data_IF_398492516681
#
_entry.id   IF_398492516681
#
_cell.length_a   1.000
_cell.length_b   1.000
_cell.length_c   1.000
_cell.angle_alpha   90.00
_cell.angle_beta   90.00
_cell.angle_gamma   90.00
#
_symmetry.space_group_name_H-M   'P 1'
#
loop_
_entity.id
_entity.type
_entity.pdbx_description
1 polymer ?
#
# COMPACT_ATOMS: atom_id res chain seq x y z
N UNK A 1 -13.26 -2.95 -9.93
CA UNK A 1 -12.60 -2.50 -8.73
C UNK A 1 -11.10 -1.95 -9.62
N UNK A 2 -11.10 -0.90 -8.57
CA UNK A 2 -9.60 -0.04 -8.51
C UNK A 2 -8.41 -0.65 -8.32
N UNK A 3 -7.70 -0.85 -9.13
CA UNK A 3 -6.04 -1.94 -8.07
C UNK A 3 -5.50 -0.96 -6.93
N UNK A 4 -5.31 0.57 -7.45
CA UNK A 4 -4.53 1.55 -7.05
C UNK A 4 -5.63 1.79 -6.13
N UNK A 5 -5.05 2.75 -5.12
CA UNK A 5 -6.03 3.33 -3.61
C UNK A 5 -6.50 4.86 -4.51
N UNK A 6 -8.06 5.14 -4.19
CA UNK A 6 -8.36 6.24 -5.28
C UNK A 6 -8.06 7.64 -4.29
N UNK A 7 -6.65 8.25 -4.28
CA UNK A 7 -6.17 9.10 -3.42
C UNK A 7 -6.80 10.45 -3.79
N UNK A 8 -7.67 10.81 -4.89
CA UNK A 8 -8.94 12.11 -5.11
C UNK A 8 -9.78 11.99 -4.07
N UNK A 9 -9.91 10.54 -3.61
CA UNK A 9 -10.89 10.42 -2.56
C UNK A 9 -10.23 10.78 -0.96
N UNK A 10 -9.78 10.93 -0.81
CA UNK A 10 -8.74 10.69 0.11
C UNK A 10 -8.62 12.30 1.13
N UNK A 11 -8.99 12.91 1.70
CA UNK A 11 -9.17 14.63 2.17
C UNK A 11 -7.95 14.30 2.77
N UNK A 12 -7.08 15.55 3.01
CA UNK A 12 -5.94 15.70 3.47
C UNK A 12 -6.17 15.37 5.12
N UNK A 13 -7.77 16.31 5.35
CA UNK A 13 -7.97 15.35 7.01
C UNK A 13 -7.86 14.27 7.20
N UNK A 14 -8.59 13.56 6.55
CA UNK A 14 -8.80 12.07 6.44
C UNK A 14 -7.56 11.27 6.74
N UNK A 15 -6.25 12.54 5.73
CA UNK A 15 -5.11 11.73 5.40
C UNK A 15 -4.00 11.92 6.81
N UNK A 16 -4.30 13.07 7.23
CA UNK A 16 -4.03 13.55 9.06
C UNK A 16 -4.05 12.71 9.96
N UNK A 17 -5.36 12.43 9.80
CA UNK A 17 -6.12 11.59 11.11
C UNK A 17 -5.04 10.12 11.11
N UNK A 18 -4.93 9.66 9.43
CA UNK A 18 -3.99 8.80 9.41
C UNK A 18 -3.09 8.35 9.81
N UNK A 19 -1.91 9.32 9.58
CA UNK A 19 -0.49 9.67 9.96
C UNK A 19 -0.72 9.50 11.34
N UNK A 20 -1.41 10.64 12.32
CA UNK A 20 -1.39 10.39 13.67
C UNK A 20 -1.66 8.93 14.28
N UNK A 21 -2.01 7.90 13.60
CA UNK A 21 -2.40 6.48 13.90
C UNK A 21 -1.54 5.34 13.66
N UNK A 22 -0.77 5.83 12.65
CA UNK A 22 0.25 4.88 11.67
C UNK A 22 1.44 4.78 13.00
N UNK A 23 1.39 3.56 12.42
CA UNK A 23 3.28 3.21 13.31
C UNK A 23 4.21 3.69 12.18
N UNK A 24 4.79 5.04 12.03
CA UNK A 24 5.06 5.42 10.89
C UNK A 24 7.36 4.69 11.22
N UNK A 25 7.54 4.13 10.37
CA UNK A 25 9.08 4.12 9.91
C UNK A 25 9.70 4.86 11.10
N UNK A 26 10.93 4.65 11.37
CA UNK A 26 11.50 5.62 12.08
C UNK A 26 11.79 6.88 11.00
N UNK A 27 12.70 6.67 9.77
CA UNK A 27 13.08 7.81 9.02
C UNK A 27 11.65 8.56 7.99
N UNK A 28 9.98 8.29 8.80
CA UNK A 28 9.15 9.28 8.34
C UNK A 28 8.44 9.75 9.73
N UNK A 29 9.04 9.76 11.16
CA UNK A 29 8.37 10.13 11.95
C UNK A 29 8.37 11.90 12.05
N UNK A 30 9.39 12.50 11.29
CA UNK A 30 9.47 14.02 11.10
C UNK A 30 8.00 14.68 10.68
N UNK A 31 7.27 13.42 10.11
CA UNK A 31 5.54 13.92 9.27
C UNK A 31 5.19 14.20 10.42
N UNK A 32 5.09 13.71 11.89
CA UNK A 32 4.21 14.27 13.08
C UNK A 32 4.69 15.42 13.63
N UNK A 33 6.11 16.18 12.95
CA UNK A 33 6.42 17.23 13.65
C UNK A 33 5.19 18.48 13.16
N UNK A 34 4.41 19.05 14.29
CA UNK A 34 4.15 20.08 13.73
C UNK A 34 2.79 20.08 12.45
N UNK A 35 2.35 18.84 13.08
CA UNK A 35 1.78 18.37 11.95
C UNK A 35 -0.24 18.84 11.47
N UNK A 36 -0.93 19.08 12.53
CA UNK A 36 -1.83 20.23 12.53
C UNK A 36 -1.79 21.16 11.86
N UNK A 37 -0.58 22.30 12.37
CA UNK A 37 0.04 23.52 11.59
C UNK A 37 0.21 23.11 10.06
N UNK A 38 0.79 22.23 9.66
CA UNK A 38 1.81 21.93 8.22
C UNK A 38 0.36 21.89 7.44
N UNK A 39 -0.50 21.18 7.97
CA UNK A 39 -1.58 20.68 7.37
C UNK A 39 -2.18 21.54 6.77
N UNK A 40 -3.10 22.29 7.85
CA UNK A 40 -3.27 23.61 7.76
C UNK A 40 -2.74 24.66 6.99
N UNK A 41 -1.72 24.59 6.56
CA UNK A 41 -0.96 25.21 6.09
C UNK A 41 -0.80 24.97 3.87
N UNK A 42 -0.95 23.55 4.15
CA UNK A 42 -1.55 22.94 2.88
C UNK A 42 -3.03 23.55 2.62
N UNK A 43 -3.67 22.80 3.17
CA UNK A 43 -5.00 23.56 3.03
C UNK A 43 -5.26 24.57 2.54
N UNK A 44 -4.10 26.03 2.95
CA UNK A 44 -4.38 27.29 2.82
C UNK A 44 -4.21 27.59 1.44
N UNK A 45 -3.40 26.55 0.87
CA UNK A 45 -3.10 26.40 -0.15
C UNK A 45 -4.02 26.28 -1.67
N UNK A 46 -5.00 26.00 -1.45
CA UNK A 46 -6.35 25.08 -1.84
C UNK A 46 -5.90 23.48 -1.78
N UNK A 47 -5.09 23.17 -1.08
CA UNK A 47 -4.86 21.28 -1.02
C UNK A 47 -6.03 20.76 -0.47
N UNK A 48 -6.71 20.52 -0.83
CA UNK A 48 -7.92 19.32 -0.32
C UNK A 48 -8.16 17.69 -0.16
N UNK A 49 -7.61 17.51 -1.46
CA UNK A 49 -7.23 15.76 -1.21
C UNK A 49 -5.94 15.22 -1.30
N UNK A 50 -5.15 14.25 -1.49
CA UNK A 50 -4.02 13.50 -1.27
C UNK A 50 -3.47 13.54 -2.71
N UNK A 51 -4.71 13.55 -3.81
CA UNK A 51 -3.87 13.15 -5.24
C UNK A 51 -3.15 14.93 -5.20
N UNK A 52 -3.91 16.05 -5.14
CA UNK A 52 -3.25 17.15 -4.99
C UNK A 52 -2.13 17.63 -4.79
N UNK A 53 -2.29 17.04 -3.16
CA UNK A 53 -1.08 17.36 -2.63
C UNK A 53 0.08 15.94 -3.33
N UNK A 54 0.14 15.20 -3.88
CA UNK A 54 1.19 14.40 -4.79
C UNK A 54 1.46 15.14 -5.66
N UNK A 55 0.30 15.80 -6.30
CA UNK A 55 0.73 16.42 -8.03
C UNK A 55 1.79 17.74 -7.64
N UNK A 56 1.25 18.35 -6.47
CA UNK A 56 1.71 19.47 -5.45
C UNK A 56 3.18 19.29 -5.68
N UNK A 57 3.61 18.38 -4.80
CA UNK A 57 4.78 17.31 -4.65
C UNK A 57 5.91 16.78 -6.06
N UNK A 58 5.13 16.84 -7.10
CA UNK A 58 5.74 15.46 -7.70
C UNK A 58 6.72 15.58 -8.05
N UNK A 59 7.69 17.13 -8.27
CA UNK A 59 8.74 17.73 -9.24
C UNK A 59 9.76 18.56 -8.04
N UNK A 60 10.88 18.10 -8.20
CA UNK A 60 11.50 19.07 -7.34
C UNK A 60 11.83 20.71 -7.15
N UNK A 61 11.12 21.09 -8.75
CA UNK A 61 10.42 22.72 -8.67
C UNK A 61 9.22 22.94 -8.16
N UNK A 62 8.31 22.05 -7.87
CA UNK A 62 7.00 22.07 -7.35
C UNK A 62 7.43 21.82 -5.84
N UNK A 63 7.62 21.09 -5.33
CA UNK A 63 8.19 21.16 -4.15
C UNK A 63 8.89 22.50 -3.37
N UNK A 64 9.62 23.11 -4.18
CA UNK A 64 10.55 23.89 -3.71
C UNK A 64 9.52 25.88 -3.50
N UNK A 65 8.94 25.17 -4.59
CA UNK A 65 8.09 26.53 -5.01
C UNK A 65 6.79 26.09 -3.76
N UNK A 66 5.93 25.04 -3.14
CA UNK A 66 5.20 24.53 -2.01
C UNK A 66 5.81 25.03 -0.69
N UNK A 67 7.26 25.12 -0.93
CA UNK A 67 8.04 25.27 0.04
C UNK A 67 8.19 26.89 0.95
N UNK A 68 8.23 27.04 -0.45
CA UNK A 68 8.66 28.66 -0.43
C UNK A 68 7.15 29.66 0.03
N UNK A 69 6.18 28.62 -0.75
CA UNK A 69 4.90 29.22 -0.14
C UNK A 69 4.38 29.12 1.40
N UNK A 70 4.81 28.02 1.44
CA UNK A 70 3.95 27.60 2.50
C UNK A 70 4.75 27.90 4.38
N UNK A 71 6.04 28.07 3.54
CA UNK A 71 7.39 27.91 4.50
C UNK A 71 7.59 26.38 5.74
N UNK A 72 7.20 25.23 4.72
CA UNK A 72 7.43 24.28 5.37
C UNK A 72 8.80 23.68 4.66
N UNK A 73 9.51 22.50 5.47
CA UNK A 73 10.97 23.02 5.50
C UNK A 73 10.62 21.58 3.91
N UNK A 74 11.82 22.10 3.08
CA UNK A 74 11.73 21.13 1.81
C UNK A 74 12.18 19.61 2.27
N UNK A 75 12.75 19.19 3.37
CA UNK A 75 13.03 18.21 4.29
C UNK A 75 11.62 17.68 4.70
N UNK A 76 10.88 17.67 5.40
CA UNK A 76 9.51 17.44 5.42
C UNK A 76 8.71 17.12 4.04
N UNK A 77 8.67 17.74 3.63
CA UNK A 77 8.07 18.32 2.56
C UNK A 77 8.34 16.67 1.18
N UNK A 78 9.97 16.53 0.88
CA UNK A 78 10.40 15.50 0.85
C UNK A 78 10.32 13.97 1.43
N UNK A 79 9.92 14.23 2.89
CA UNK A 79 9.71 13.04 2.97
C UNK A 79 8.08 12.26 2.92
N UNK A 80 7.30 13.97 2.99
CA UNK A 80 5.99 13.36 2.98
C UNK A 80 5.61 12.93 1.37
N UNK A 81 6.23 13.72 0.31
CA UNK A 81 6.41 12.50 -0.87
C UNK A 81 6.74 11.28 -1.14
N UNK A 82 7.95 11.07 -0.50
CA UNK A 82 8.48 9.31 -0.62
C UNK A 82 6.86 9.09 0.70
N UNK A 83 6.50 9.49 1.56
CA UNK A 83 4.87 8.30 2.24
C UNK A 83 3.93 8.37 1.01
N UNK A 84 3.33 9.73 0.52
CA UNK A 84 2.47 9.85 -0.79
C UNK A 84 2.77 8.40 -1.39
N UNK A 85 4.02 8.16 -2.12
CA UNK A 85 4.76 7.40 -3.20
C UNK A 85 4.48 5.90 -2.96
N UNK A 86 3.81 5.98 -1.64
CA UNK A 86 4.28 4.60 -0.80
C UNK A 86 2.56 4.44 -1.00
N UNK A 87 1.50 5.06 -0.72
CA UNK A 87 0.30 5.29 -1.26
C UNK A 87 -0.42 4.23 -2.56
N UNK A 88 1.01 4.33 -3.65
CA UNK A 88 0.38 3.95 -4.74
C UNK A 88 1.29 2.17 -4.62
N UNK A 89 0.22 1.28 -4.99
CA UNK A 89 1.29 0.15 -5.12
C UNK A 89 1.54 -0.51 -6.81
N UNK A 90 2.52 -0.63 -6.55
CA UNK A 90 3.15 -1.26 -8.05
C UNK A 90 2.59 -2.18 -8.55
N UNK A 91 2.02 -2.66 -9.91
CA UNK A 91 1.57 -3.97 -10.05
C UNK A 91 2.94 -5.00 -10.19
N UNK A 92 2.88 -6.20 -9.97
CA UNK A 92 3.73 -7.08 -9.71
C UNK A 92 3.33 -8.16 -11.08
N UNK A 93 4.10 -8.92 -11.71
CA UNK A 93 3.66 -9.52 -13.12
C UNK A 93 3.35 -10.45 -12.71
N UNK A 94 2.66 -10.78 -13.19
CA UNK A 94 1.76 -12.36 -12.37
C UNK A 94 2.78 -13.59 -12.84
N UNK A 95 3.85 -13.75 -12.80
CA UNK A 95 4.79 -14.46 -13.19
C UNK A 95 5.29 -15.26 -11.88
N UNK A 96 6.07 -13.90 -11.34
CA UNK A 96 6.46 -13.71 -9.80
C UNK A 96 5.46 -14.24 -8.65
N UNK A 97 4.60 -14.73 -8.84
CA UNK A 97 3.72 -15.65 -7.89
C UNK A 97 4.38 -17.00 -8.01
N UNK A 98 4.77 -16.81 -6.33
CA UNK A 98 5.50 -18.68 -6.42
C UNK A 98 4.09 -19.87 -6.46
N UNK A 99 3.96 -20.84 -6.90
CA UNK A 99 3.34 -21.99 -7.06
C UNK A 99 2.02 -21.70 -8.08
N UNK A 100 2.37 -20.88 -8.71
CA UNK A 100 1.28 -20.61 -9.94
C UNK A 100 1.23 -21.12 -11.43
N UNK A 101 0.25 -21.65 -11.45
CA UNK A 101 -0.04 -22.65 -12.75
C UNK A 101 0.80 -21.55 -13.81
N UNK A 102 1.57 -22.73 -14.66
CA UNK A 102 2.37 -21.84 -15.17
C UNK A 102 1.57 -21.81 -16.83
N UNK A 103 0.54 -22.81 -16.95
CA UNK A 103 -0.38 -22.69 -18.22
C UNK A 103 -1.22 -21.67 -18.11
N UNK A 104 -1.95 -21.56 -16.88
CA UNK A 104 -3.05 -20.40 -16.85
C UNK A 104 -2.19 -19.08 -16.81
N UNK A 105 -0.63 -18.74 -16.40
CA UNK A 105 -0.17 -17.53 -16.70
C UNK A 105 0.19 -17.07 -18.25
N UNK A 106 0.47 -18.34 -19.09
CA UNK A 106 0.86 -18.08 -20.79
C UNK A 106 -0.79 -17.90 -21.38
N UNK A 107 -1.74 -18.44 -21.05
CA UNK A 107 -3.22 -18.48 -21.70
C UNK A 107 -3.53 -16.75 -21.08
N UNK A 108 -3.06 -15.78 -20.19
CA UNK A 108 -3.23 -14.93 -19.94
C UNK A 108 -2.38 -13.89 -20.41
N UNK A 109 -1.51 -14.63 -20.67
CA UNK A 109 -0.38 -13.39 -21.44
C UNK A 109 -0.84 -13.05 -22.51
N UNK A 110 -1.31 -14.29 -23.65
CA UNK A 110 -1.92 -13.99 -24.61
C UNK A 110 -3.14 -13.43 -25.02
N UNK A 111 -3.99 -13.20 -23.61
CA UNK A 111 -4.73 -11.97 -23.89
C UNK A 111 -4.50 -10.70 -23.14
N UNK A 112 -2.90 -10.44 -23.19
CA UNK A 112 -2.58 -9.09 -23.08
C UNK A 112 -2.33 -9.14 -21.61
N UNK A 113 -3.04 -9.78 -20.37
CA UNK A 113 -2.82 -9.73 -19.22
C UNK A 113 -1.51 -10.51 -18.61
N UNK A 114 -0.25 -9.74 -17.66
CA UNK A 114 0.56 -9.96 -17.76
C UNK A 114 0.91 -9.32 -15.70
N UNK A 115 -0.08 -8.57 -15.30
CA UNK A 115 0.27 -7.75 -13.95
C UNK A 115 -1.11 -8.29 -13.44
N UNK A 116 -0.68 -7.65 -12.07
CA UNK A 116 -1.81 -8.17 -10.93
C UNK A 116 -2.86 -7.24 -11.29
N UNK A 117 -2.29 -6.15 -11.80
CA UNK A 117 -3.46 -4.67 -12.01
C UNK A 117 -4.32 -4.96 -12.96
N UNK A 118 -3.82 -5.82 -14.13
CA UNK A 118 -4.53 -6.20 -15.36
C UNK A 118 -5.54 -7.01 -15.32
N UNK A 119 -5.05 -8.09 -14.37
CA UNK A 119 -5.98 -8.94 -13.64
C UNK A 119 -7.28 -9.01 -12.61
N UNK A 120 -6.21 -8.13 -11.93
CA UNK A 120 -7.43 -7.68 -11.06
C UNK A 120 -8.99 -6.49 -11.31
N UNK A 121 -8.36 -5.79 -12.32
CA UNK A 121 -9.30 -4.74 -12.77
C UNK A 121 -10.28 -5.16 -13.97
N UNK A 122 -9.75 -6.33 -14.82
CA UNK A 122 -10.53 -6.76 -15.61
C UNK A 122 -12.24 -7.68 -14.71
N UNK A 123 -11.78 -7.51 -13.40
CA UNK A 123 -13.25 -8.21 -12.95
C UNK A 123 -13.68 -9.47 -13.14
N UNK A 124 -12.90 -9.98 -12.07
CA UNK A 124 -12.91 -11.78 -12.19
C UNK A 124 -13.89 -12.52 -12.22
N UNK A 125 -14.12 -12.94 -13.57
CA UNK A 125 -15.33 -14.39 -13.30
C UNK A 125 -15.23 -15.25 -12.73
N UNK A 126 -13.73 -15.62 -11.78
CA UNK A 126 -13.57 -16.34 -11.30
C UNK A 126 -13.01 -15.61 -9.77
N UNK A 127 -13.38 -16.11 -8.51
CA UNK A 127 -12.31 -15.83 -7.22
C UNK A 127 -11.58 -16.65 -7.01
N UNK A 128 -10.57 -17.36 -8.17
CA UNK A 128 -9.83 -18.02 -8.32
C UNK A 128 -8.36 -17.59 -7.10
N UNK A 129 -7.43 -18.72 -6.94
CA UNK A 129 -6.22 -18.36 -6.12
C UNK A 129 -5.34 -17.26 -6.80
N UNK A 130 -5.05 -16.61 -7.96
CA UNK A 130 -4.79 -15.97 -8.65
C UNK A 130 -5.43 -14.86 -8.33
N UNK A 131 -6.80 -14.35 -8.15
CA UNK A 131 -7.30 -13.67 -7.52
C UNK A 131 -7.40 -12.87 -6.48
N UNK A 132 -7.12 -14.00 -5.19
CA UNK A 132 -6.70 -13.44 -4.37
C UNK A 132 -5.18 -13.07 -4.27
N UNK A 133 -4.21 -13.46 -4.61
CA UNK A 133 -3.06 -13.45 -5.08
C UNK A 133 -2.78 -11.70 -5.29
N UNK A 134 -3.66 -11.50 -5.90
CA UNK A 134 -3.50 -10.28 -6.53
C UNK A 134 -4.06 -8.96 -5.70
N UNK A 135 -5.25 -9.68 -4.91
CA UNK A 135 -5.56 -8.74 -3.95
C UNK A 135 -4.85 -8.27 -3.06
N UNK A 136 -4.08 -9.45 -2.69
CA UNK A 136 -3.03 -9.25 -1.76
C UNK A 136 -1.75 -8.13 -1.84
N UNK A 137 -1.31 -8.46 -2.60
CA UNK A 137 -0.15 -7.25 -3.39
C UNK A 137 -0.86 -5.78 -3.47
N UNK A 138 -1.87 -5.77 -3.17
CA UNK A 138 -1.78 -4.49 -3.33
C UNK A 138 -2.00 -3.55 -1.70
N UNK A 139 -1.76 -4.32 -1.24
CA UNK A 139 -1.24 -4.04 0.13
C UNK A 139 0.43 -3.55 0.38
N UNK A 140 0.73 -2.29 0.30
CA UNK A 140 2.05 -1.79 1.25
C UNK A 140 2.74 -2.42 1.68
N UNK A 141 3.98 -2.89 1.46
CA UNK A 141 4.82 -3.78 1.63
C UNK A 141 4.42 -5.35 1.08
N UNK A 142 3.46 -5.76 0.85
CA UNK A 142 3.30 -6.95 0.50
C UNK A 142 3.94 -7.33 -0.82
N UNK A 143 5.03 -7.85 -1.53
CA UNK A 143 5.61 -8.42 -2.49
C UNK A 143 5.02 -9.98 -2.92
N UNK A 144 4.68 -10.59 -4.13
CA UNK A 144 4.37 -11.61 -4.97
C UNK A 144 4.39 -12.70 -3.66
N UNK A 145 5.88 -12.83 -2.97
CA UNK A 145 6.08 -13.98 -2.15
C UNK A 145 5.48 -13.67 -0.76
N UNK A 146 5.42 -12.57 -0.05
CA UNK A 146 4.64 -12.50 0.66
C UNK A 146 2.78 -12.67 0.44
N UNK A 147 2.79 -11.98 -0.26
CA UNK A 147 0.90 -12.69 -0.63
C UNK A 147 0.64 -14.12 -0.78
N UNK A 148 1.62 -14.69 -1.37
CA UNK A 148 1.52 -16.28 -1.15
C UNK A 148 1.78 -17.05 0.24
N UNK A 149 2.58 -16.12 1.04
CA UNK A 149 2.76 -16.38 2.37
C UNK A 149 1.54 -16.38 3.23
N UNK A 150 0.91 -14.82 3.20
CA UNK A 150 -0.44 -14.40 3.11
C UNK A 150 -1.68 -15.53 2.86
N UNK A 151 -1.37 -15.77 1.75
CA UNK A 151 -2.60 -16.75 1.10
C UNK A 151 -2.46 -18.29 2.26
N UNK A 152 -1.18 -18.91 1.86
CA UNK A 152 -1.12 -20.16 2.83
C UNK A 152 -1.56 -20.41 3.83
N UNK A 153 -1.09 -19.12 4.78
CA UNK A 153 -1.35 -18.57 6.11
C UNK A 153 -2.90 -18.30 6.42
N UNK A 154 -3.74 -18.67 5.41
CA UNK A 154 -5.41 -18.28 4.96
C UNK A 154 -5.99 -17.20 5.21
N UNK A 155 -5.27 -15.77 4.45
CA UNK A 155 -5.65 -14.93 4.17
C UNK A 155 -5.60 -14.89 2.55
N UNK A 156 -6.95 -15.06 2.20
CA UNK A 156 -7.31 -14.69 0.71
C UNK A 156 -7.72 -13.52 0.33
N UNK A 157 -8.06 -12.51 0.90
CA UNK A 157 -7.98 -10.96 0.59
C UNK A 157 -7.90 -9.94 1.21
N UNK A 158 -7.97 -8.71 0.78
CA UNK A 158 -7.53 -7.38 1.43
C UNK A 158 -8.13 -7.28 2.99
N UNK A 159 -9.75 -7.97 2.74
CA UNK A 159 -10.33 -7.52 3.53
C UNK A 159 -10.45 -8.50 5.13
N UNK A 160 -9.74 -9.71 4.36
CA UNK A 160 -9.20 -10.98 5.59
C UNK A 160 -8.07 -10.25 6.26
N UNK A 161 -7.29 -9.56 5.76
CA UNK A 161 -6.00 -8.85 6.50
C UNK A 161 -6.77 -7.86 7.16
N UNK A 162 -7.61 -7.11 6.95
CA UNK A 162 -7.90 -5.87 7.73
C UNK A 162 -8.58 -6.11 9.03
N UNK A 163 -9.47 -7.28 8.89
CA UNK A 163 -10.06 -7.56 9.84
C UNK A 163 -9.03 -8.49 10.99
N UNK A 164 -7.88 -9.19 10.35
CA UNK A 164 -6.38 -9.82 11.16
C UNK A 164 -6.09 -8.81 12.54
N UNK A 165 -5.90 -9.75 13.49
CA UNK A 165 -5.09 -9.10 14.95
C UNK A 165 -3.05 -9.73 14.27
N UNK A 166 -2.43 -8.61 14.85
CA UNK A 166 -1.17 -8.53 14.57
C UNK A 166 -0.03 -9.92 14.82
N UNK A 167 -0.24 -9.61 16.23
CA UNK A 167 0.20 -10.94 16.78
C UNK A 167 -0.22 -12.37 16.26
N UNK A 168 -1.88 -12.48 15.79
CA UNK A 168 -2.39 -13.94 15.34
C UNK A 168 -1.81 -14.23 14.10
N UNK A 169 -1.93 -13.14 13.21
CA UNK A 169 -1.36 -12.94 11.51
C UNK A 169 -0.12 -13.57 11.70
N UNK A 170 0.96 -12.76 12.67
CA UNK A 170 2.61 -13.13 12.83
C UNK A 170 2.75 -14.70 13.17
N UNK A 171 1.60 -15.28 13.84
CA UNK A 171 2.08 -16.45 14.18
C UNK A 171 1.81 -17.02 13.02
N UNK A 172 0.81 -16.82 12.14
CA UNK A 172 0.14 -17.88 11.45
C UNK A 172 1.46 -17.59 10.11
N UNK A 173 1.61 -16.68 10.05
CA UNK A 173 2.56 -16.38 8.31
C UNK A 173 3.92 -17.12 8.59
N UNK A 174 4.42 -16.76 10.27
CA UNK A 174 5.68 -16.97 10.36
C UNK A 174 5.60 -19.22 10.81
N UNK A 175 4.47 -19.39 10.69
CA UNK A 175 4.18 -21.30 10.40
C UNK A 175 4.70 -21.24 9.13
N UNK A 176 3.76 -21.07 8.28
CA UNK A 176 3.92 -21.01 6.91
C UNK A 176 5.15 -20.75 5.84
N UNK A 177 6.15 -19.78 6.50
CA UNK A 177 7.53 -19.54 6.44
C UNK A 177 8.40 -20.55 7.12
N UNK A 178 8.56 -20.83 8.28
CA UNK A 178 9.08 -21.87 8.47
C UNK A 178 9.07 -23.20 8.13
N UNK A 179 8.01 -23.60 7.16
CA UNK A 179 7.90 -24.65 6.28
C UNK A 179 8.27 -24.46 5.05
N UNK A 180 7.82 -23.14 4.74
CA UNK A 180 8.13 -23.27 2.74
C UNK A 180 9.53 -22.26 2.62
N UNK A 181 10.00 -21.68 3.67
CA UNK A 181 11.37 -20.80 3.65
C UNK A 181 11.01 -19.94 2.38
N UNK A 182 9.96 -18.90 2.62
CA UNK A 182 9.42 -17.65 1.00
C UNK A 182 11.30 -16.80 1.51
N UNK A 183 11.38 -16.41 2.83
CA UNK A 183 12.16 -15.51 3.00
C UNK A 183 12.75 -15.54 4.50
N UNK A 184 13.70 -14.68 4.06
CA UNK A 184 15.05 -15.05 5.68
C UNK A 184 14.57 -14.10 6.33
N UNK A 185 14.02 -12.89 6.45
CA UNK A 185 13.64 -11.81 6.99
C UNK A 185 12.48 -12.63 8.66
N UNK A 186 13.05 -12.13 9.68
CA UNK A 186 12.27 -12.39 10.64
C UNK A 186 10.95 -10.80 10.93
N UNK A 187 9.89 -11.00 10.59
CA UNK A 187 8.96 -10.27 10.54
C UNK A 187 8.52 -10.57 12.34
N UNK A 188 7.77 -9.15 12.60
CA UNK A 188 7.70 -8.44 13.92
C UNK A 188 6.33 -8.20 13.75
N UNK A 189 5.61 -8.12 15.14
CA UNK A 189 4.10 -7.38 14.91
C UNK A 189 3.88 -6.63 14.35
N UNK A 190 4.68 -5.49 14.46
CA UNK A 190 5.05 -3.72 13.61
C UNK A 190 4.45 -4.35 12.24
N UNK A 191 5.42 -5.20 11.73
CA UNK A 191 5.41 -5.50 10.04
C UNK A 191 4.26 -6.01 9.74
N UNK A 192 3.47 -6.72 10.47
CA UNK A 192 1.58 -7.50 10.21
C UNK A 192 0.90 -5.99 10.26
N UNK A 193 1.22 -5.40 11.80
CA UNK A 193 0.01 -3.83 11.76
C UNK A 193 0.22 -2.87 10.69
N UNK A 194 1.50 -2.62 10.21
CA UNK A 194 1.45 -1.51 9.20
C UNK A 194 0.72 -2.44 7.92
N UNK A 195 0.87 -3.80 7.50
CA UNK A 195 0.01 -4.57 6.34
C UNK A 195 -1.60 -4.43 6.82
N UNK A 196 -1.60 -4.47 8.07
CA UNK A 196 -3.18 -4.55 8.32
C UNK A 196 -4.04 -2.67 8.56
N UNK A 197 -3.02 -2.03 8.44
CA UNK A 197 -3.71 -0.41 9.15
C UNK A 197 -3.70 -0.38 7.02
N UNK A 198 -2.93 -0.39 6.45
CA UNK A 198 -2.67 -0.39 4.66
C UNK A 198 -3.92 -1.10 4.45
N UNK A 199 -4.30 -2.33 4.66
CA UNK A 199 -5.23 -3.11 4.02
C UNK A 199 -6.71 -2.48 4.33
N UNK A 200 -6.94 -1.87 5.69
CA UNK A 200 -8.53 -1.27 6.46
C UNK A 200 -8.30 0.02 5.23
N UNK A 201 -7.22 0.66 4.90
CA UNK A 201 -7.18 2.13 4.26
C UNK A 201 -7.74 1.73 3.09
N UNK A 202 -7.01 0.65 1.98
CA UNK A 202 -7.78 -0.05 1.03
C UNK A 202 -9.14 -0.51 1.29
N UNK A 203 -9.65 -1.47 1.95
CA UNK A 203 -11.33 -1.54 2.37
C UNK A 203 -11.93 -0.05 2.47
N UNK A 204 -11.36 1.08 3.32
CA UNK A 204 -12.26 1.91 3.23
C UNK A 204 -12.49 2.99 1.91
N UNK A 205 -11.92 2.87 1.21
CA UNK A 205 -11.46 3.45 0.12
C UNK A 205 -12.21 2.86 -1.60
N UNK A 206 -11.68 1.44 -1.50
CA UNK A 206 -12.29 0.32 -2.65
C UNK A 206 -13.53 0.49 -3.07
#
# INVERSE_FOLDING_TARGET
>A
MRYTLPLERITLSDYQQLLLKQNLLPGRRILLEQLEARFAMLCDQGLTTVAQLAAALSSPNKLSSLAAATGIPEEYLTILRRELGSLSQKPVPLSDFPACSPAQIRSLAEESIRTSKEYWERGGATQDELFSLCDLVRINGVGAVAARAFYEAGYSSVAAVANAAAAGMLKRVSAVNAEKSYYKAKLGEKDMQFCIDYAKLLVAYS
#
